data_IF_526106984680
#
_entry.id   IF_526106984680
#
_cell.length_a   1.000
_cell.length_b   1.000
_cell.length_c   1.000
_cell.angle_alpha   90.00
_cell.angle_beta   90.00
_cell.angle_gamma   90.00
#
_symmetry.space_group_name_H-M   'P 1'
#
loop_
_entity.id
_entity.type
_entity.pdbx_description
1 polymer ?
#
# COMPACT_ATOMS: atom_id res chain seq x y z
N UNK A 1 45.90 -37.47 16.80
CA UNK A 1 44.83 -36.39 16.91
C UNK A 1 44.75 -35.18 16.42
N UNK A 2 46.00 -34.75 16.13
CA UNK A 2 46.46 -32.92 15.72
C UNK A 2 45.89 -32.75 14.50
N UNK A 3 46.38 -33.49 13.38
CA UNK A 3 45.62 -33.18 12.18
C UNK A 3 44.54 -33.15 12.18
N UNK A 4 43.23 -33.48 12.78
CA UNK A 4 42.08 -33.35 12.71
C UNK A 4 41.65 -31.74 13.18
N UNK A 5 42.46 -31.17 14.13
CA UNK A 5 42.40 -30.12 14.60
C UNK A 5 42.55 -28.86 13.42
N UNK A 6 43.54 -29.16 13.27
CA UNK A 6 44.36 -28.57 11.50
C UNK A 6 42.96 -28.04 10.60
N UNK A 7 42.90 -29.35 10.38
CA UNK A 7 41.78 -29.11 9.38
C UNK A 7 40.40 -28.53 9.44
N UNK A 8 40.02 -29.17 10.86
CA UNK A 8 38.70 -27.85 11.85
C UNK A 8 38.90 -26.65 11.20
N UNK A 9 39.99 -26.36 11.98
CA UNK A 9 40.22 -24.61 11.96
C UNK A 9 40.59 -23.83 10.72
N UNK A 10 40.81 -24.67 9.58
CA UNK A 10 40.58 -23.90 7.77
C UNK A 10 39.92 -24.14 7.27
N UNK A 11 38.55 -24.97 7.57
CA UNK A 11 37.15 -25.06 7.28
C UNK A 11 36.15 -24.31 8.46
N UNK A 12 36.95 -23.30 9.26
CA UNK A 12 35.91 -22.40 9.60
C UNK A 12 36.01 -21.03 8.76
N UNK A 13 37.07 -20.51 8.49
CA UNK A 13 36.71 -19.70 7.47
C UNK A 13 36.24 -19.75 6.29
N UNK A 14 36.17 -20.90 5.49
CA UNK A 14 35.45 -21.23 4.43
C UNK A 14 33.91 -21.33 4.64
N UNK A 15 33.77 -21.79 6.22
CA UNK A 15 32.84 -22.03 6.84
C UNK A 15 31.54 -20.81 6.56
N UNK A 16 32.20 -20.18 7.16
CA UNK A 16 31.66 -18.51 7.24
C UNK A 16 31.84 -17.82 6.59
N UNK A 17 32.65 -17.92 5.43
CA UNK A 17 32.49 -17.19 4.15
C UNK A 17 30.94 -17.79 3.18
N UNK A 18 31.23 -18.99 3.37
CA UNK A 18 30.21 -20.11 2.27
C UNK A 18 28.32 -19.36 3.10
N UNK A 19 28.44 -19.26 4.67
CA UNK A 19 27.68 -18.61 5.32
C UNK A 19 27.43 -16.92 4.76
N UNK A 20 28.19 -16.60 4.51
CA UNK A 20 27.88 -14.90 4.64
C UNK A 20 28.17 -14.48 3.11
N UNK A 21 28.65 -15.51 2.06
CA UNK A 21 27.95 -15.13 0.53
C UNK A 21 26.85 -15.73 0.20
N UNK A 22 25.95 -16.53 1.10
CA UNK A 22 24.94 -17.23 0.75
C UNK A 22 23.45 -16.82 2.03
N UNK A 23 23.51 -18.09 2.52
CA UNK A 23 22.16 -17.58 3.51
C UNK A 23 22.91 -16.23 4.26
N UNK A 24 23.88 -16.04 4.71
CA UNK A 24 23.97 -14.81 5.55
C UNK A 24 23.32 -13.46 4.98
N UNK A 25 23.71 -13.26 3.82
CA UNK A 25 23.13 -11.91 3.20
C UNK A 25 21.98 -11.84 3.01
N UNK A 26 20.93 -12.92 2.93
CA UNK A 26 19.68 -13.05 2.84
C UNK A 26 19.06 -12.65 4.57
N UNK A 27 19.60 -12.91 5.28
CA UNK A 27 19.18 -12.39 6.70
C UNK A 27 19.27 -10.96 6.68
N UNK A 28 20.52 -10.46 6.43
CA UNK A 28 21.17 -8.81 6.63
C UNK A 28 20.15 -8.07 5.60
N UNK A 29 19.74 -8.48 4.70
CA UNK A 29 18.55 -7.77 3.77
C UNK A 29 17.74 -7.62 4.18
N UNK A 30 16.67 -8.85 5.03
CA UNK A 30 15.65 -8.79 5.76
C UNK A 30 16.07 -8.09 6.87
N UNK A 31 16.59 -8.03 7.70
CA UNK A 31 16.91 -7.23 8.91
C UNK A 31 17.13 -5.48 8.39
N UNK A 32 17.56 -5.36 6.99
CA UNK A 32 17.33 -3.64 6.37
C UNK A 32 16.03 -3.71 6.10
N UNK A 33 15.59 -4.54 5.77
CA UNK A 33 14.00 -3.87 5.37
C UNK A 33 12.95 -3.91 6.02
N UNK A 34 13.34 -4.82 7.63
CA UNK A 34 12.59 -4.42 8.69
C UNK A 34 12.86 -3.46 9.37
N UNK A 35 14.24 -2.51 9.47
CA UNK A 35 14.23 -1.60 10.04
C UNK A 35 13.71 -0.19 9.14
N UNK A 36 13.45 -0.38 7.72
CA UNK A 36 12.96 0.67 6.42
C UNK A 36 11.79 0.52 6.96
N UNK A 37 10.99 -0.66 7.30
CA UNK A 37 9.66 -0.69 7.43
C UNK A 37 9.29 -0.40 8.73
N UNK A 38 9.93 -0.24 9.92
CA UNK A 38 9.91 0.44 11.45
C UNK A 38 10.18 1.80 10.77
N UNK A 39 10.69 2.42 10.42
CA UNK A 39 11.22 3.74 9.90
C UNK A 39 10.01 4.41 9.51
N UNK A 40 9.55 3.88 8.21
CA UNK A 40 8.12 4.22 7.22
C UNK A 40 7.14 3.96 8.31
N UNK A 41 6.64 2.91 9.28
CA UNK A 41 5.76 3.54 10.31
C UNK A 41 5.71 4.61 11.00
N UNK A 42 7.04 4.28 11.92
CA UNK A 42 6.85 5.91 12.57
C UNK A 42 7.04 7.22 12.20
N UNK A 43 7.49 7.13 10.73
CA UNK A 43 6.95 8.78 9.77
C UNK A 43 5.67 8.60 9.96
N UNK A 44 5.06 7.63 8.90
CA UNK A 44 3.82 7.49 9.14
C UNK A 44 2.62 8.10 9.84
N UNK A 45 3.26 7.38 11.27
CA UNK A 45 2.49 8.04 12.95
C UNK A 45 2.65 9.23 13.04
N UNK A 46 3.89 9.74 12.68
CA UNK A 46 4.08 11.28 13.14
C UNK A 46 3.41 12.13 11.75
N UNK A 47 2.94 11.33 10.37
CA UNK A 47 2.25 12.32 9.85
C UNK A 47 3.24 12.89 8.39
N UNK A 48 4.64 12.10 8.83
CA UNK A 48 5.48 12.32 7.65
C UNK A 48 5.35 11.81 6.25
N UNK A 49 4.11 12.00 5.67
CA UNK A 49 3.75 11.00 4.72
C UNK A 49 4.73 11.03 3.46
N UNK A 50 5.23 11.67 3.27
CA UNK A 50 6.32 11.80 2.15
C UNK A 50 7.89 11.19 2.49
N UNK A 51 8.21 11.02 3.60
CA UNK A 51 9.10 10.38 4.60
C UNK A 51 8.95 8.88 4.60
N UNK A 52 7.45 8.89 4.74
CA UNK A 52 7.22 7.20 5.57
C UNK A 52 7.27 6.46 3.88
N UNK A 53 6.83 7.41 2.74
CA UNK A 53 6.71 6.69 1.24
C UNK A 53 7.99 5.96 0.54
N UNK A 54 9.79 7.30 1.50
CA UNK A 54 10.17 6.99 0.76
C UNK A 54 10.85 5.59 1.51
N UNK A 55 10.92 5.50 2.97
CA UNK A 55 11.30 4.26 3.57
C UNK A 55 10.00 3.32 3.12
N UNK A 56 9.22 3.42 2.72
CA UNK A 56 8.15 1.87 2.07
C UNK A 56 9.31 1.79 0.34
N UNK A 57 9.68 2.74 0.01
CA UNK A 57 10.64 2.53 -1.50
C UNK A 57 12.12 1.94 -0.81
N UNK A 58 12.81 2.71 -0.03
CA UNK A 58 13.67 1.68 0.49
C UNK A 58 14.01 0.35 0.63
N UNK A 59 12.29 0.01 1.50
CA UNK A 59 12.30 -1.10 2.23
C UNK A 59 12.12 -2.39 0.87
N UNK A 60 11.25 -1.83 0.00
CA UNK A 60 11.37 -2.42 -1.52
C UNK A 60 12.32 -2.79 -1.93
N UNK A 61 13.28 -2.02 -2.17
CA UNK A 61 14.62 -2.02 -2.79
C UNK A 61 15.77 -3.02 -2.35
N UNK A 62 15.36 -2.79 -0.61
CA UNK A 62 16.08 -3.86 -0.13
C UNK A 62 15.29 -5.29 0.30
N UNK A 63 14.29 -5.76 -0.63
CA UNK A 63 14.19 -7.25 -0.64
C UNK A 63 14.90 -8.15 -1.72
N UNK A 64 15.62 -9.03 -0.53
CA UNK A 64 16.35 -10.06 -1.34
C UNK A 64 15.72 -10.44 -2.82
N UNK A 65 16.35 -10.65 -3.67
CA UNK A 65 15.67 -11.18 -5.18
C UNK A 65 15.58 -12.77 -5.19
N UNK A 66 14.48 -13.45 -4.39
CA UNK A 66 14.03 -15.04 -4.33
C UNK A 66 12.61 -14.97 -4.50
N UNK A 67 12.36 -15.71 -5.49
CA UNK A 67 11.40 -16.45 -6.16
C UNK A 67 10.17 -16.99 -4.97
N UNK A 68 10.16 -16.61 -3.94
CA UNK A 68 9.02 -17.00 -2.96
C UNK A 68 7.83 -16.02 -2.59
N UNK A 69 6.80 -17.13 -2.76
CA UNK A 69 5.49 -16.35 -2.22
C UNK A 69 5.49 -15.61 -1.16
N UNK A 70 6.07 -15.69 0.27
CA UNK A 70 6.42 -14.97 1.11
C UNK A 70 7.49 -13.09 0.48
N UNK A 71 7.91 -13.28 -0.18
CA UNK A 71 8.91 -12.35 -0.72
C UNK A 71 8.32 -11.36 -1.70
N UNK A 72 7.39 -11.89 -2.48
CA UNK A 72 6.31 -11.31 -3.53
C UNK A 72 5.27 -11.13 -2.76
N UNK A 73 4.61 -11.89 -1.72
CA UNK A 73 3.59 -10.74 -0.75
C UNK A 73 4.69 -9.63 -0.16
N UNK A 74 5.13 -9.59 0.53
CA UNK A 74 5.82 -8.89 1.08
C UNK A 74 5.71 -7.79 0.01
N UNK A 75 6.91 -7.77 -0.61
CA UNK A 75 6.90 -6.70 -1.90
C UNK A 75 5.21 -6.11 -2.01
N UNK A 76 4.29 -6.83 -2.36
CA UNK A 76 2.97 -6.45 -2.91
C UNK A 76 2.33 -5.36 -1.14
N UNK A 77 2.46 -5.96 -0.44
CA UNK A 77 2.34 -5.19 0.88
C UNK A 77 2.98 -3.71 1.36
N UNK A 78 4.39 -3.65 0.46
CA UNK A 78 5.24 -2.74 0.39
C UNK A 78 4.71 -1.63 -0.53
N UNK A 79 4.49 -1.90 -1.37
CA UNK A 79 4.05 -1.53 -2.56
C UNK A 79 2.57 -0.67 -2.22
N UNK A 80 1.38 -1.69 -2.06
CA UNK A 80 0.15 -0.78 -1.43
C UNK A 80 0.44 0.30 -0.15
N UNK A 81 1.35 -0.07 0.79
CA UNK A 81 1.65 0.88 2.00
C UNK A 81 2.75 2.28 1.49
N UNK A 82 3.03 1.98 0.85
CA UNK A 82 3.92 3.29 -0.21
C UNK A 82 2.59 3.78 -1.09
N UNK A 83 2.18 3.20 -1.47
CA UNK A 83 1.11 4.53 -2.35
C UNK A 83 0.50 4.67 -1.72
N UNK A 84 -0.43 4.59 -0.54
CA UNK A 84 -1.00 4.75 0.12
C UNK A 84 -0.46 6.18 0.96
N UNK A 85 1.26 5.81 1.44
CA UNK A 85 1.72 6.57 2.23
C UNK A 85 1.89 8.19 0.57
N UNK A 86 2.00 7.86 -0.56
CA UNK A 86 2.03 9.01 -1.79
C UNK A 86 0.43 9.91 -1.52
N UNK A 87 -0.35 8.93 -1.42
CA UNK A 87 -1.91 9.44 -1.56
C UNK A 87 -2.12 10.63 0.07
N UNK A 88 -1.54 10.16 0.93
CA UNK A 88 -1.93 10.83 2.25
C UNK A 88 -0.79 12.21 2.44
N UNK A 89 0.49 12.08 1.33
CA UNK A 89 1.45 13.29 1.41
C UNK A 89 1.16 14.00 0.25
N UNK A 90 0.02 13.75 -0.33
CA UNK A 90 -0.66 14.86 -1.81
C UNK A 90 0.00 14.38 -2.76
N UNK A 91 0.49 13.14 -3.02
CA UNK A 91 1.06 12.83 -4.65
C UNK A 91 -0.27 12.35 -5.23
N UNK A 92 -0.74 12.79 -5.55
CA UNK A 92 -2.16 11.95 -5.70
C UNK A 92 -2.40 11.57 -7.31
N UNK A 93 -1.36 11.95 -7.96
CA UNK A 93 -1.15 11.36 -9.47
C UNK A 93 -0.31 9.91 -9.63
N UNK A 94 0.80 10.03 -8.38
CA UNK A 94 1.54 8.74 -8.13
C UNK A 94 0.77 7.72 -8.08
N UNK A 95 0.15 8.28 -6.58
CA UNK A 95 -0.70 7.32 -6.10
C UNK A 95 -2.01 6.96 -6.69
N UNK A 96 -2.43 7.39 -7.35
CA UNK A 96 -3.52 6.90 -8.66
C UNK A 96 -2.97 6.00 -9.59
N UNK A 97 -1.97 6.29 -10.00
CA UNK A 97 -0.77 5.27 -10.96
C UNK A 97 -0.76 3.97 -10.51
N UNK A 98 -0.09 4.13 -9.67
CA UNK A 98 0.42 3.07 -8.29
C UNK A 98 -0.71 2.32 -7.98
N UNK A 99 -1.28 2.42 -7.46
CA UNK A 99 -3.05 1.92 -7.28
C UNK A 99 -3.53 1.25 -8.18
N UNK A 100 -3.66 2.15 -8.93
CA UNK A 100 -4.20 1.41 -10.05
C UNK A 100 -3.89 0.01 -10.62
N UNK A 101 -2.37 0.18 -11.00
CA UNK A 101 -1.62 -1.20 -11.69
C UNK A 101 -1.75 -1.80 -10.52
N UNK A 102 -1.64 -2.02 -8.72
CA UNK A 102 -1.56 -2.76 -8.67
C UNK A 102 -3.17 -3.35 -8.36
N UNK A 103 -4.06 -2.81 -8.01
CA UNK A 103 -5.45 -3.47 -8.34
C UNK A 103 -5.38 -4.21 -9.54
N UNK A 104 -5.27 -4.02 -10.89
CA UNK A 104 -5.16 -4.84 -11.90
C UNK A 104 -4.12 -6.15 -11.60
N UNK A 105 -2.95 -5.96 -11.40
CA UNK A 105 -1.76 -7.30 -10.81
C UNK A 105 -2.46 -8.11 -9.67
N UNK A 106 -3.03 -7.51 -8.43
CA UNK A 106 -3.64 -8.22 -7.28
C UNK A 106 -4.91 -8.90 -8.10
N UNK A 107 -5.51 -8.27 -8.89
CA UNK A 107 -7.19 -8.86 -9.47
C UNK A 107 -6.56 -10.34 -10.08
N UNK A 108 -5.34 -10.23 -10.89
CA UNK A 108 -5.01 -11.94 -11.37
C UNK A 108 -4.31 -12.64 -9.98
N UNK A 109 -3.65 -12.43 -9.22
CA UNK A 109 -3.18 -13.26 -8.30
C UNK A 109 -3.98 -14.06 -7.64
N UNK A 110 -4.02 -15.24 -6.58
CA UNK A 110 -4.81 -16.03 -5.87
C UNK A 110 -5.31 -15.13 -4.91
N UNK A 111 -6.10 -15.86 -4.36
CA UNK A 111 -7.36 -15.64 -3.41
C UNK A 111 -6.44 -15.22 -1.74
N UNK A 112 -5.24 -15.64 -1.82
CA UNK A 112 -4.08 -15.54 -0.67
C UNK A 112 -3.75 -13.80 -0.59
N UNK A 113 -4.03 -12.98 -2.04
CA UNK A 113 -3.76 -11.66 -1.70
C UNK A 113 -4.99 -10.42 -1.67
N UNK A 114 -6.23 -11.62 -1.39
CA UNK A 114 -7.54 -10.66 -1.37
C UNK A 114 -7.59 -9.99 -0.73
N UNK A 115 -6.69 -9.94 0.73
CA UNK A 115 -6.89 -8.49 1.82
C UNK A 115 -5.85 -7.30 1.14
N UNK A 116 -4.72 -7.62 0.18
CA UNK A 116 -3.87 -6.15 -0.50
C UNK A 116 -4.68 -6.15 -1.19
N UNK A 117 -5.87 -6.93 -2.32
CA UNK A 117 -6.48 -6.29 -3.39
C UNK A 117 -7.27 -5.33 -2.79
N UNK A 118 -7.80 -5.82 -1.71
CA UNK A 118 -9.24 -5.05 -0.81
C UNK A 118 -8.67 -3.69 -0.87
N UNK A 119 -7.50 -3.24 -0.06
CA UNK A 119 -6.86 -2.11 0.54
C UNK A 119 -6.40 -1.29 -0.35
N UNK A 120 -6.01 -1.90 -1.73
CA UNK A 120 -5.30 -1.56 -2.68
C UNK A 120 -6.47 -0.53 -3.51
N UNK A 121 -7.76 -1.28 -4.03
CA UNK A 121 -8.98 -1.04 -4.22
C UNK A 121 -9.50 0.01 -3.37
N UNK A 122 -9.52 0.09 -1.90
CA UNK A 122 -10.19 1.33 -1.01
C UNK A 122 -9.21 2.41 -1.65
N UNK A 123 -7.51 2.51 -1.16
CA UNK A 123 -6.50 3.53 -1.67
C UNK A 123 -7.17 4.05 -2.84
N UNK A 124 -7.34 3.15 -3.94
CA UNK A 124 -7.43 3.75 -5.20
C UNK A 124 -8.91 4.15 -5.54
N UNK A 125 -10.01 4.58 -4.70
CA UNK A 125 -11.17 5.06 -4.23
C UNK A 125 -11.02 6.20 -3.40
N UNK A 126 -9.79 6.38 -2.62
CA UNK A 126 -9.67 7.43 -1.83
C UNK A 126 -9.14 8.16 -2.62
N UNK A 127 -8.16 7.90 -3.09
CA UNK A 127 -7.48 8.42 -4.49
C UNK A 127 -8.29 9.12 -5.73
N UNK A 128 -9.41 8.59 -6.18
CA UNK A 128 -10.30 9.08 -7.24
C UNK A 128 -10.93 10.27 -6.58
N UNK A 129 -11.65 10.23 -5.44
CA UNK A 129 -12.49 10.94 -4.38
C UNK A 129 -11.94 12.41 -4.23
N UNK A 130 -10.30 12.44 -3.81
CA UNK A 130 -9.48 13.19 -3.66
C UNK A 130 -9.40 14.13 -5.04
N UNK A 131 -9.08 13.56 -6.17
CA UNK A 131 -8.74 13.83 -7.51
C UNK A 131 -10.54 14.67 -7.80
N UNK A 132 -11.34 14.06 -7.56
CA UNK A 132 -12.65 14.73 -7.80
C UNK A 132 -12.66 16.05 -6.96
N UNK A 133 -12.18 16.12 -5.66
CA UNK A 133 -11.82 17.21 -5.20
C UNK A 133 -11.48 18.13 -5.41
N UNK A 134 -10.12 17.95 -5.91
CA UNK A 134 -9.33 18.80 -6.63
C UNK A 134 -9.42 19.44 -7.68
N UNK A 135 -10.26 18.84 -8.47
CA UNK A 135 -10.86 19.03 -10.26
C UNK A 135 -11.98 19.72 -9.86
N UNK A 136 -13.21 19.83 -8.96
CA UNK A 136 -14.12 20.46 -8.48
C UNK A 136 -13.27 21.79 -7.89
N UNK A 137 -12.59 21.66 -7.19
CA UNK A 137 -11.71 23.05 -6.67
C UNK A 137 -11.54 24.33 -7.32
N UNK A 138 -10.94 23.75 -8.38
CA UNK A 138 -10.37 24.08 -9.77
C UNK A 138 -10.69 24.58 -10.92
N UNK A 139 -12.63 24.47 -10.47
CA UNK A 139 -13.25 24.40 -11.50
C UNK A 139 -12.93 23.86 -12.72
N UNK A 140 -12.66 22.56 -12.56
CA UNK A 140 -13.13 21.90 -13.79
C UNK A 140 -14.48 21.56 -14.38
N UNK A 141 -15.42 20.97 -15.48
CA UNK A 141 -16.06 20.53 -15.70
C UNK A 141 -16.79 19.33 -15.14
N UNK A 142 -18.16 18.91 -15.21
CA UNK A 142 -18.63 17.77 -14.49
C UNK A 142 -18.17 16.90 -14.88
N UNK A 143 -18.02 16.67 -16.72
CA UNK A 143 -17.50 16.10 -17.39
C UNK A 143 -16.38 15.45 -17.29
N UNK A 144 -15.78 16.26 -16.55
CA UNK A 144 -13.97 15.72 -16.57
C UNK A 144 -13.93 14.79 -15.29
N UNK A 145 -14.33 15.66 -14.43
CA UNK A 145 -14.55 14.83 -12.84
C UNK A 145 -15.50 13.67 -12.54
N UNK A 146 -16.45 13.70 -13.44
CA UNK A 146 -17.96 12.57 -12.46
C UNK A 146 -17.96 11.60 -13.09
N UNK A 147 -16.45 11.01 -14.20
CA UNK A 147 -16.32 9.47 -14.23
C UNK A 147 -15.64 9.10 -13.23
N UNK A 148 -14.65 9.91 -12.24
CA UNK A 148 -13.53 9.42 -11.19
C UNK A 148 -14.59 9.38 -10.07
N UNK A 149 -15.28 9.85 -9.60
CA UNK A 149 -16.11 9.87 -8.37
C UNK A 149 -17.43 9.02 -8.67
N UNK A 150 -17.69 8.64 -9.68
CA UNK A 150 -18.36 7.23 -10.26
C UNK A 150 -17.50 6.23 -10.01
N UNK A 151 -16.51 6.28 -10.23
CA UNK A 151 -15.51 4.94 -9.73
C UNK A 151 -15.59 4.87 -8.69
N UNK A 152 -14.91 5.57 -7.95
CA UNK A 152 -14.76 5.64 -6.21
C UNK A 152 -16.12 5.09 -5.36
N UNK A 153 -17.42 5.42 -5.98
CA UNK A 153 -18.17 5.09 -5.49
C UNK A 153 -18.91 3.78 -5.40
N UNK A 154 -19.03 3.38 -7.15
CA UNK A 154 -19.03 1.79 -7.11
C UNK A 154 -17.81 1.21 -6.16
N UNK A 155 -16.70 1.87 -6.13
CA UNK A 155 -15.70 0.79 -5.31
C UNK A 155 -15.75 0.52 -3.74
N UNK A 156 -16.53 1.90 -3.56
CA UNK A 156 -17.02 1.77 -1.98
C UNK A 156 -17.98 0.90 -1.79
N UNK A 157 -19.16 1.33 -2.61
CA UNK A 157 -20.31 0.17 -2.70
C UNK A 157 -19.82 -1.56 -2.43
N UNK A 158 -18.80 -1.93 -3.81
CA UNK A 158 -18.48 -2.99 -3.55
C UNK A 158 -17.86 -3.64 -2.74
N UNK A 159 -17.05 -2.80 -1.85
CA UNK A 159 -16.12 -3.04 -0.72
C UNK A 159 -16.99 -3.07 0.73
N UNK A 160 -18.03 -2.41 0.38
CA UNK A 160 -19.39 -2.32 1.77
C UNK A 160 -19.54 -4.08 1.55
N UNK A 161 -20.21 -4.53 0.36
CA UNK A 161 -21.19 -5.66 0.09
C UNK A 161 -20.31 -6.87 0.50
N UNK A 162 -18.70 -6.82 0.17
CA UNK A 162 -18.05 -7.47 0.22
C UNK A 162 -17.72 -7.87 2.11
N UNK A 163 -17.35 -7.21 2.59
CA UNK A 163 -17.48 -6.54 4.29
C UNK A 163 -18.53 -7.36 4.56
N UNK A 164 -19.78 -7.13 4.62
CA UNK A 164 -21.25 -7.56 5.16
C UNK A 164 -21.34 -9.01 4.71
N UNK A 165 -21.17 -9.62 3.91
CA UNK A 165 -21.04 -10.83 2.84
C UNK A 165 -19.74 -11.63 4.26
N UNK A 166 -18.97 -11.40 4.50
CA UNK A 166 -17.81 -12.01 5.96
C UNK A 166 -18.36 -11.69 6.95
N UNK A 167 -20.01 -10.86 7.34
CA UNK A 167 -20.07 -10.49 8.77
C UNK A 167 -19.25 -9.21 9.31
N UNK A 168 -18.49 -8.55 8.22
CA UNK A 168 -17.39 -6.97 8.99
C UNK A 168 -18.92 -6.20 8.95
N UNK A 169 -19.24 -6.16 9.60
CA UNK A 169 -20.44 -4.47 9.97
C UNK A 169 -19.32 -3.41 10.45
N UNK A 170 -18.80 -2.98 11.07
CA UNK A 170 -17.58 -2.40 11.19
C UNK A 170 -17.22 -1.91 9.89
N UNK A 171 -16.36 -2.57 9.55
CA UNK A 171 -15.89 -1.98 8.07
C UNK A 171 -16.87 -2.02 6.66
N UNK A 172 -18.07 -2.84 6.61
CA UNK A 172 -19.01 -2.30 5.61
C UNK A 172 -19.54 -0.86 5.99
N UNK A 173 -19.77 -0.40 7.23
CA UNK A 173 -20.41 0.71 7.94
C UNK A 173 -19.12 1.84 7.47
N UNK A 174 -18.08 1.78 7.85
CA UNK A 174 -16.87 2.97 7.42
C UNK A 174 -16.94 2.98 5.53
N UNK A 175 -17.01 1.83 5.05
CA UNK A 175 -17.24 1.54 3.64
C UNK A 175 -18.53 2.68 2.83
N UNK A 176 -19.46 2.69 3.74
CA UNK A 176 -20.64 2.86 3.77
C UNK A 176 -20.43 4.52 4.02
N UNK A 177 -19.68 4.74 4.57
CA UNK A 177 -19.51 6.65 5.15
C UNK A 177 -18.95 7.12 3.94
N UNK A 178 -17.65 6.68 3.44
CA UNK A 178 -17.30 6.88 2.54
C UNK A 178 -17.62 7.31 0.69
N UNK A 179 -18.93 5.96 0.85
CA UNK A 179 -19.90 5.94 -0.59
C UNK A 179 -20.57 7.41 0.06
N UNK A 180 -21.20 7.44 1.22
CA UNK A 180 -22.00 8.92 1.20
C UNK A 180 -21.38 10.24 1.02
N UNK A 181 -20.06 10.14 1.22
CA UNK A 181 -19.21 10.95 0.80
C UNK A 181 -18.94 11.45 -0.36
N UNK A 182 -18.62 10.33 -1.28
CA UNK A 182 -18.28 10.55 -2.57
C UNK A 182 -19.79 10.72 -3.05
N UNK A 183 -21.18 10.65 -2.70
CA UNK A 183 -22.17 10.75 -2.88
C UNK A 183 -22.37 12.68 -2.97
N UNK A 184 -21.91 12.87 -1.38
CA UNK A 184 -22.30 14.54 -1.30
C UNK A 184 -20.80 15.23 -1.72
N UNK A 185 -20.00 14.59 -2.64
CA UNK A 185 -18.91 15.35 -3.25
C UNK A 185 -19.46 15.54 -4.72
N UNK A 186 -20.03 14.41 -5.31
CA UNK A 186 -21.19 14.70 -6.45
C UNK A 186 -22.28 15.74 -6.34
N UNK A 187 -22.57 15.75 -5.72
CA UNK A 187 -23.65 16.69 -5.18
C UNK A 187 -23.87 17.86 -4.79
N UNK A 188 -23.39 17.91 -3.57
CA UNK A 188 -23.08 19.46 -3.34
C UNK A 188 -22.18 20.90 -3.99
N UNK A 189 -22.81 21.70 -3.80
CA UNK A 189 -22.31 23.10 -4.84
C UNK A 189 -20.45 23.05 -3.78
N UNK A 190 -19.90 24.33 -4.67
CA UNK A 190 -18.85 24.13 -4.30
C UNK A 190 -18.86 24.71 -2.55
N UNK A 191 -19.40 26.08 -2.26
CA UNK A 191 -19.75 27.03 -0.80
C UNK A 191 -20.06 25.57 0.16
N UNK A 192 -20.52 24.74 -0.39
CA UNK A 192 -21.03 23.44 0.74
C UNK A 192 -20.22 22.43 0.83
N UNK A 193 -19.03 22.29 -0.02
CA UNK A 193 -18.12 21.43 -0.04
C UNK A 193 -17.10 21.64 1.27
N UNK A 194 -16.74 22.67 2.02
CA UNK A 194 -16.42 22.91 3.26
C UNK A 194 -17.15 22.33 4.27
N UNK A 195 -16.45 21.12 4.40
CA UNK A 195 -16.78 20.48 5.52
C UNK A 195 -17.45 19.22 5.41
N UNK A 196 -17.30 18.96 4.41
CA UNK A 196 -17.22 17.61 3.62
C UNK A 196 -16.58 16.48 4.66
N UNK A 197 -17.29 15.09 5.15
CA UNK A 197 -16.44 14.35 6.14
C UNK A 197 -15.55 13.53 4.64
N UNK A 198 -14.06 13.75 4.76
CA UNK A 198 -13.34 12.83 3.88
C UNK A 198 -13.53 11.22 4.41
N UNK A 199 -12.91 10.78 3.27
CA UNK A 199 -13.06 9.05 3.37
C UNK A 199 -12.37 8.78 4.39
N UNK A 200 -12.65 6.99 5.12
CA UNK A 200 -12.07 7.07 6.31
C UNK A 200 -10.70 6.27 5.73
N UNK A 201 -9.19 6.51 6.42
CA UNK A 201 -8.10 6.52 6.22
C UNK A 201 -8.02 5.24 6.82
#
# INVERSE_FOLDING_TARGET
MRPFLIAGWLLLPVGAWAYHEGPGQDRIKLDAVDAELADARKAATAGEWALAAKHYDAALAALPQLETDEVERAAMRIRVSSAKAKLEGSKLIEAEKELSALVDELTEMDASYADLLEEAKEGHANTKFYITWLMRLEGYQRSDWEPEIESARQAYGRLAEQARSRGDEQRADEMLASLESAIKLARLDLDELQGLPLPSQ
#
